data_IF_310545788064
#
_entry.id   IF_310545788064
#
_cell.length_a   1.000
_cell.length_b   1.000
_cell.length_c   1.000
_cell.angle_alpha   90.00
_cell.angle_beta   90.00
_cell.angle_gamma   90.00
#
_symmetry.space_group_name_H-M   'P 1'
#
loop_
_entity.id
_entity.type
_entity.pdbx_description
1 polymer ?
#
# COMPACT_ATOMS: atom_id res chain seq x y z
N UNK A 1 -30.23 -25.45 -35.06
CA UNK A 1 -29.60 -23.71 -34.80
C UNK A 1 -30.40 -23.05 -34.14
N UNK A 2 -29.70 -23.09 -32.61
CA UNK A 2 -30.65 -21.84 -31.43
C UNK A 2 -29.78 -20.90 -31.76
N UNK A 3 -30.73 -20.52 -31.82
CA UNK A 3 -30.20 -18.84 -31.72
C UNK A 3 -29.57 -18.12 -30.70
N UNK A 4 -28.25 -17.96 -30.52
CA UNK A 4 -27.18 -16.93 -29.99
C UNK A 4 -28.17 -16.16 -29.05
N UNK A 5 -28.67 -15.72 -28.03
CA UNK A 5 -29.40 -14.70 -26.94
C UNK A 5 -27.81 -14.11 -26.73
N UNK A 6 -28.13 -12.89 -27.33
CA UNK A 6 -26.67 -11.96 -27.35
C UNK A 6 -27.45 -11.21 -25.66
N UNK A 7 -26.89 -11.96 -24.57
CA UNK A 7 -26.74 -11.58 -23.40
C UNK A 7 -26.10 -9.80 -23.21
N UNK A 8 -26.78 -8.61 -23.06
CA UNK A 8 -26.90 -7.41 -22.96
C UNK A 8 -26.24 -7.57 -21.30
N UNK A 9 -25.02 -6.93 -20.96
CA UNK A 9 -24.83 -7.10 -19.48
C UNK A 9 -25.84 -6.24 -18.83
N UNK A 10 -26.60 -6.46 -18.14
CA UNK A 10 -27.84 -5.35 -17.44
C UNK A 10 -26.78 -4.62 -16.74
N UNK A 11 -27.37 -3.15 -16.75
CA UNK A 11 -26.45 -2.16 -16.22
C UNK A 11 -25.68 -2.37 -14.67
N UNK A 12 -26.73 -3.53 -14.00
CA UNK A 12 -26.21 -3.16 -12.50
C UNK A 12 -24.59 -4.88 -12.38
N UNK A 13 -23.95 -4.77 -13.35
CA UNK A 13 -23.03 -5.69 -13.91
C UNK A 13 -21.64 -4.46 -14.11
N UNK A 14 -22.18 -3.68 -14.73
CA UNK A 14 -21.14 -2.34 -14.60
C UNK A 14 -20.61 -1.84 -13.92
N UNK A 15 -21.78 -1.06 -13.18
CA UNK A 15 -21.44 -0.41 -11.70
C UNK A 15 -20.40 -1.25 -10.67
N UNK A 16 -20.63 -2.13 -10.41
CA UNK A 16 -19.60 -3.46 -9.64
C UNK A 16 -18.06 -3.05 -10.32
N UNK A 17 -17.95 -3.23 -11.27
CA UNK A 17 -16.74 -3.48 -11.42
C UNK A 17 -15.44 -2.38 -11.42
N UNK A 18 -15.97 -0.90 -11.24
CA UNK A 18 -15.05 -0.03 -11.32
C UNK A 18 -15.33 1.07 -10.29
N UNK A 19 -16.42 0.56 -9.26
CA UNK A 19 -16.82 1.88 -7.97
C UNK A 19 -16.61 1.44 -7.06
N UNK A 20 -16.52 -0.02 -6.58
CA UNK A 20 -15.75 -0.96 -5.19
C UNK A 20 -14.57 -0.17 -5.60
N UNK A 21 -13.82 -0.40 -6.37
CA UNK A 21 -12.31 -0.22 -5.99
C UNK A 21 -12.21 1.07 -5.83
N UNK A 22 -12.85 1.81 -6.65
CA UNK A 22 -12.31 3.39 -6.15
C UNK A 22 -13.29 3.90 -5.04
N UNK A 23 -14.62 3.09 -3.98
CA UNK A 23 -14.87 3.32 -2.93
C UNK A 23 -13.94 2.56 -1.89
N UNK A 24 -13.27 1.67 -1.86
CA UNK A 24 -12.42 0.74 -1.03
C UNK A 24 -11.02 1.95 -1.01
N UNK A 25 -10.55 2.31 -1.98
CA UNK A 25 -9.57 3.30 -2.03
C UNK A 25 -9.81 4.71 -1.19
N UNK A 26 -10.82 5.07 -2.09
CA UNK A 26 -11.21 6.66 -0.96
C UNK A 26 -11.48 6.58 0.60
N UNK A 27 -12.02 4.89 1.16
CA UNK A 27 -12.16 4.53 2.01
C UNK A 27 -10.67 4.53 3.07
N UNK A 28 -10.03 3.88 2.35
CA UNK A 28 -8.35 3.43 2.83
C UNK A 28 -7.76 5.02 2.91
N UNK A 29 -8.16 5.87 1.97
CA UNK A 29 -7.66 6.82 2.27
C UNK A 29 -7.74 8.17 2.98
N UNK A 30 -9.09 7.81 3.07
CA UNK A 30 -9.56 8.85 4.56
C UNK A 30 -9.62 8.39 5.95
N UNK A 31 -9.20 6.92 5.97
CA UNK A 31 -8.19 6.33 7.59
C UNK A 31 -7.29 6.89 7.65
N UNK A 32 -6.48 6.74 6.53
CA UNK A 32 -4.78 6.86 6.36
C UNK A 32 -4.52 8.27 7.02
N UNK A 33 -5.06 9.39 6.41
CA UNK A 33 -5.57 10.93 6.69
C UNK A 33 -5.75 10.68 7.75
N UNK A 34 -7.07 10.20 8.47
CA UNK A 34 -6.97 10.29 9.70
C UNK A 34 -6.18 10.15 10.87
N UNK A 35 -5.76 8.95 10.46
CA UNK A 35 -4.82 8.31 11.29
C UNK A 35 -3.05 9.52 11.42
N UNK A 36 -3.22 10.13 9.59
CA UNK A 36 -1.66 10.79 9.67
C UNK A 36 -1.97 12.73 10.60
N UNK A 37 -3.42 12.56 10.48
CA UNK A 37 -3.92 13.88 11.52
C UNK A 37 -3.30 13.65 12.95
N UNK A 38 -4.21 12.51 13.31
CA UNK A 38 -4.05 11.96 14.91
C UNK A 38 -2.29 11.91 15.55
N UNK A 39 -2.02 11.68 14.67
CA UNK A 39 -0.58 11.10 14.93
C UNK A 39 0.63 12.71 15.10
N UNK A 40 -0.07 13.66 13.55
CA UNK A 40 0.98 15.00 13.71
C UNK A 40 0.18 15.21 15.07
N UNK A 41 -1.02 15.86 15.20
CA UNK A 41 -1.52 16.92 16.30
C UNK A 41 -0.80 16.31 17.49
N UNK A 42 -0.79 14.96 17.59
CA UNK A 42 0.14 14.59 18.87
C UNK A 42 1.54 15.00 19.04
N UNK A 43 2.29 15.01 17.94
CA UNK A 43 3.55 15.27 18.19
C UNK A 43 3.82 17.47 17.99
N UNK A 44 1.88 17.99 18.07
CA UNK A 44 2.35 19.19 18.67
C UNK A 44 2.28 20.13 16.72
N UNK A 45 1.82 19.76 16.25
CA UNK A 45 1.39 19.71 14.48
C UNK A 45 -0.15 20.27 14.27
N UNK A 46 -0.51 21.84 14.53
CA UNK A 46 -1.81 22.32 14.34
C UNK A 46 -1.93 22.62 13.13
N UNK A 47 -1.05 22.70 12.01
CA UNK A 47 -1.46 23.46 10.62
C UNK A 47 -1.62 22.88 9.64
N UNK A 48 -2.91 22.56 8.97
CA UNK A 48 -3.13 21.54 8.26
C UNK A 48 -1.51 21.47 6.72
N UNK A 49 -0.59 22.21 6.09
CA UNK A 49 -0.04 22.12 5.59
C UNK A 49 1.06 20.77 6.07
N UNK A 50 1.56 21.16 7.46
CA UNK A 50 2.17 20.08 8.35
C UNK A 50 1.84 18.61 8.35
N UNK A 51 0.41 18.26 7.91
CA UNK A 51 -0.66 17.64 8.43
C UNK A 51 -0.69 16.76 7.05
N UNK A 52 -0.70 17.65 5.55
CA UNK A 52 -0.62 17.16 4.81
C UNK A 52 -0.08 16.71 4.20
N UNK A 53 1.50 17.45 4.50
CA UNK A 53 3.24 16.64 4.32
C UNK A 53 3.52 15.36 4.67
N UNK A 54 3.19 15.45 5.74
CA UNK A 54 2.57 14.29 6.84
C UNK A 54 2.20 12.93 6.01
N UNK A 55 0.67 12.70 6.23
CA UNK A 55 -0.35 12.30 4.95
C UNK A 55 0.60 11.85 4.16
N UNK A 56 1.20 12.71 3.05
CA UNK A 56 1.43 12.11 2.15
C UNK A 56 2.49 11.58 1.76
N UNK A 57 3.71 11.99 2.29
CA UNK A 57 5.28 11.25 3.00
C UNK A 57 4.61 9.75 3.42
N UNK A 58 3.78 9.35 4.32
CA UNK A 58 3.73 8.23 4.67
C UNK A 58 2.81 7.56 3.43
N UNK A 59 2.21 8.41 2.66
CA UNK A 59 1.23 7.61 1.40
C UNK A 59 2.45 7.68 0.34
N UNK A 60 2.97 7.97 -0.36
CA UNK A 60 4.34 7.52 -0.93
C UNK A 60 5.17 6.82 -0.64
N UNK A 61 5.63 6.97 0.15
CA UNK A 61 6.18 5.35 0.85
C UNK A 61 6.01 4.66 1.10
N UNK A 62 4.91 4.03 1.52
CA UNK A 62 3.77 3.00 1.55
C UNK A 62 3.37 2.41 -0.37
N UNK A 63 3.14 3.16 -1.05
CA UNK A 63 3.05 3.07 -2.78
C UNK A 63 4.37 2.66 -2.77
N UNK A 64 5.83 2.89 -2.78
CA UNK A 64 6.64 2.80 -3.20
C UNK A 64 7.14 1.22 -2.69
N UNK A 65 7.34 1.11 -1.00
CA UNK A 65 7.25 0.05 -0.27
C UNK A 65 6.29 -1.26 -1.13
N UNK A 66 5.46 -0.99 -0.71
CA UNK A 66 4.73 -2.34 -1.30
C UNK A 66 4.85 -2.49 -2.58
N UNK A 67 4.79 -1.67 -3.83
CA UNK A 67 4.78 -2.32 -4.97
C UNK A 67 6.13 -2.84 -5.29
N UNK A 68 7.26 -2.24 -4.25
CA UNK A 68 8.27 -2.98 -4.52
C UNK A 68 8.69 -4.38 -3.46
N UNK A 69 7.82 -4.72 -2.64
CA UNK A 69 7.44 -5.62 -2.16
C UNK A 69 6.43 -6.43 -3.45
N UNK A 70 5.81 -5.92 -3.77
CA UNK A 70 5.18 -6.73 -5.15
C UNK A 70 5.35 -7.51 -6.00
N UNK A 71 6.70 -6.55 -6.43
CA UNK A 71 7.78 -7.05 -7.13
C UNK A 71 8.74 -8.37 -7.04
N UNK A 72 9.01 -8.25 -6.21
CA UNK A 72 10.18 -8.77 -5.77
C UNK A 72 9.47 -10.12 -5.29
N UNK A 73 8.54 -9.88 -4.23
CA UNK A 73 7.73 -11.23 -3.48
C UNK A 73 6.58 -12.11 -4.34
N UNK A 74 5.87 -11.30 -5.76
CA UNK A 74 5.07 -11.98 -5.61
C UNK A 74 4.94 -12.03 -7.28
N UNK A 75 5.29 -10.53 -7.97
CA UNK A 75 5.68 -11.06 -9.51
C UNK A 75 6.86 -11.90 -9.90
N UNK A 76 7.85 -11.95 -9.07
CA UNK A 76 9.38 -12.58 -9.70
C UNK A 76 9.20 -14.77 -9.70
N UNK A 77 8.58 -14.50 -7.88
CA UNK A 77 8.15 -16.45 -7.85
C UNK A 77 6.70 -16.51 -9.23
N UNK A 78 5.65 -16.10 -9.26
CA UNK A 78 4.84 -16.18 -10.37
C UNK A 78 5.22 -16.24 -11.49
N UNK A 79 6.05 -15.50 -11.93
CA UNK A 79 6.72 -15.98 -13.44
C UNK A 79 7.69 -17.34 -13.52
N UNK A 80 8.23 -17.15 -12.28
CA UNK A 80 8.92 -18.46 -12.34
C UNK A 80 8.46 -19.88 -12.52
N UNK A 81 6.42 -19.77 -11.74
CA UNK A 81 6.05 -20.95 -11.75
C UNK A 81 5.66 -21.18 -13.14
N UNK A 82 5.62 -20.28 -14.46
CA UNK A 82 5.25 -20.24 -15.85
C UNK A 82 6.19 -19.44 -16.48
N UNK A 83 6.96 -20.29 -16.91
CA UNK A 83 8.19 -19.17 -17.59
C UNK A 83 8.04 -19.84 -19.16
N UNK A 84 6.77 -18.97 -19.54
CA UNK A 84 6.73 -19.47 -21.01
C UNK A 84 6.82 -17.80 -21.72
N UNK A 85 7.23 -17.77 -22.80
CA UNK A 85 7.30 -16.18 -22.91
C UNK A 85 6.57 -15.61 -23.52
N UNK A 86 4.79 -15.67 -23.31
CA UNK A 86 3.77 -14.70 -23.27
C UNK A 86 3.53 -13.84 -21.81
N UNK A 87 3.68 -15.36 -20.78
CA UNK A 87 3.83 -14.65 -19.09
C UNK A 87 5.04 -13.81 -18.85
N UNK A 88 6.41 -14.22 -19.56
CA UNK A 88 7.28 -13.50 -19.01
C UNK A 88 7.08 -12.19 -19.86
N UNK A 89 6.81 -12.05 -21.00
CA UNK A 89 6.72 -10.27 -21.74
C UNK A 89 5.26 -10.02 -20.70
N UNK A 90 4.16 -10.44 -20.17
CA UNK A 90 3.61 -9.96 -19.06
C UNK A 90 3.93 -8.98 -18.05
N UNK A 91 4.86 -10.16 -17.38
CA UNK A 91 6.00 -9.87 -16.14
C UNK A 91 6.88 -8.59 -16.55
N UNK A 92 7.57 -8.34 -17.82
CA UNK A 92 8.28 -7.11 -18.06
C UNK A 92 7.22 -6.28 -18.22
N UNK A 93 6.17 -6.14 -19.15
CA UNK A 93 5.51 -4.56 -18.85
C UNK A 93 4.96 -4.52 -17.70
N UNK A 94 4.78 -5.12 -16.32
CA UNK A 94 4.34 -4.81 -15.32
C UNK A 94 5.42 -4.62 -14.68
N UNK A 95 6.76 -4.56 -14.64
CA UNK A 95 8.24 -3.80 -14.60
C UNK A 95 8.09 -2.69 -15.27
N UNK A 96 8.02 -2.68 -16.45
CA UNK A 96 8.38 -1.08 -17.20
C UNK A 96 7.30 -0.34 -16.56
N UNK A 97 5.91 -0.80 -15.90
CA UNK A 97 4.75 0.30 -16.00
C UNK A 97 5.06 0.50 -14.42
N UNK A 98 5.89 -0.18 -13.75
CA UNK A 98 5.99 -0.39 -12.09
C UNK A 98 7.21 0.68 -12.45
N UNK A 99 8.48 0.63 -13.16
CA UNK A 99 9.36 1.69 -13.56
C UNK A 99 9.03 3.48 -13.43
N UNK A 100 7.59 3.14 -14.49
CA UNK A 100 7.21 4.50 -14.80
C UNK A 100 6.60 5.07 -13.44
N UNK A 101 5.83 4.64 -13.02
CA UNK A 101 5.32 4.54 -11.74
C UNK A 101 6.46 5.27 -10.47
N UNK A 102 7.69 4.75 -10.78
CA UNK A 102 9.07 4.61 -9.80
C UNK A 102 9.17 6.32 -10.16
N UNK A 103 9.39 6.58 -11.23
CA UNK A 103 9.99 8.00 -11.75
C UNK A 103 8.61 9.29 -11.42
N UNK A 104 7.95 9.47 -11.22
CA UNK A 104 6.76 10.22 -10.21
C UNK A 104 7.19 10.08 -8.96
N UNK A 105 7.03 9.05 -8.34
CA UNK A 105 6.75 8.61 -7.03
C UNK A 105 7.94 8.80 -6.07
N UNK A 106 9.15 8.33 -6.63
CA UNK A 106 10.40 8.80 -6.56
C UNK A 106 10.75 9.95 -5.74
N UNK A 107 10.89 10.85 -7.01
CA UNK A 107 10.90 12.43 -6.27
C UNK A 107 9.56 13.01 -5.21
N UNK A 108 8.65 12.16 -5.40
CA UNK A 108 7.63 12.85 -4.58
C UNK A 108 7.87 12.22 -3.07
N UNK A 109 8.35 11.33 -3.29
CA UNK A 109 8.76 10.15 -1.55
C UNK A 109 10.33 11.44 -1.28
N UNK A 110 11.05 11.38 -2.05
CA UNK A 110 12.51 12.55 -1.60
C UNK A 110 11.72 14.01 -0.64
N UNK A 111 10.95 14.63 -1.88
CA UNK A 111 10.70 15.61 -1.44
C UNK A 111 9.37 15.78 0.24
N UNK A 112 8.77 15.14 -0.16
CA UNK A 112 7.46 14.66 0.82
C UNK A 112 8.26 14.02 2.17
N UNK A 113 9.14 13.17 2.44
CA UNK A 113 10.01 12.67 3.33
C UNK A 113 10.59 13.68 3.81
N UNK A 114 11.53 14.26 2.37
CA UNK A 114 12.39 14.82 3.19
C UNK A 114 11.66 16.21 3.72
N UNK A 115 10.63 16.91 3.72
CA UNK A 115 9.43 17.93 4.15
C UNK A 115 8.98 17.52 5.82
N UNK A 116 8.73 15.74 5.89
CA UNK A 116 8.63 15.19 7.08
C UNK A 116 9.24 15.63 7.83
N UNK A 117 10.77 14.98 7.66
CA UNK A 117 11.90 15.08 8.22
C UNK A 117 12.58 16.42 9.12
N UNK A 118 12.00 17.30 8.24
CA UNK A 118 12.53 18.22 8.57
C UNK A 118 11.38 19.07 9.67
N UNK A 119 10.28 18.62 9.65
CA UNK A 119 9.15 18.81 10.40
C UNK A 119 9.71 18.35 11.65
N UNK A 120 9.83 17.26 11.95
CA UNK A 120 10.97 16.47 12.95
C UNK A 120 11.78 17.19 13.75
N UNK A 121 13.03 17.40 12.74
CA UNK A 121 13.96 18.48 13.74
C UNK A 121 14.17 19.67 14.45
N UNK A 122 12.46 19.97 14.34
CA UNK A 122 11.63 21.33 15.15
C UNK A 122 11.65 20.38 16.59
N UNK A 123 11.95 18.81 16.84
CA UNK A 123 11.79 18.88 18.42
C UNK A 123 13.11 18.30 18.78
N UNK A 124 14.04 18.75 18.20
CA UNK A 124 15.27 19.38 18.56
C UNK A 124 16.04 17.80 18.67
N UNK A 125 17.58 17.34 19.78
CA UNK A 125 18.59 16.61 19.45
C UNK A 125 18.22 15.35 19.29
N UNK A 126 16.89 14.69 19.73
CA UNK A 126 16.14 13.72 20.37
C UNK A 126 15.59 12.89 18.68
N UNK A 127 15.35 13.95 17.92
CA UNK A 127 15.18 13.26 16.65
C UNK A 127 16.02 13.44 15.79
N UNK A 128 17.26 13.77 15.59
CA UNK A 128 18.43 14.23 14.60
C UNK A 128 18.90 12.35 14.17
N UNK A 129 19.34 11.38 14.89
CA UNK A 129 19.70 10.50 15.45
C UNK A 129 18.50 9.50 14.19
N UNK A 130 17.16 9.95 13.93
CA UNK A 130 16.13 9.17 13.43
C UNK A 130 15.94 10.06 12.14
N UNK A 131 16.39 11.27 12.30
CA UNK A 131 15.71 11.56 11.04
C UNK A 131 17.51 11.39 10.30
N UNK A 132 18.55 11.28 10.50
CA UNK A 132 19.67 10.74 9.93
C UNK A 132 19.71 9.50 9.17
N UNK A 133 18.87 8.64 9.53
CA UNK A 133 18.92 7.11 9.67
C UNK A 133 17.54 7.13 8.37
N UNK A 134 16.66 7.70 8.92
CA UNK A 134 15.07 7.56 7.88
C UNK A 134 16.29 8.31 6.60
N UNK A 135 16.80 9.36 6.34
CA UNK A 135 17.61 10.46 5.20
C UNK A 135 17.99 8.91 4.47
N UNK A 136 19.03 8.95 5.33
CA UNK A 136 19.99 7.98 4.53
C UNK A 136 19.53 6.65 4.07
N UNK A 137 18.36 5.75 4.97
CA UNK A 137 17.58 4.69 3.89
C UNK A 137 16.78 4.84 2.96
N UNK A 138 16.25 6.59 3.38
CA UNK A 138 15.61 7.01 2.10
C UNK A 138 16.94 6.94 0.51
N UNK A 139 17.85 7.32 0.68
CA UNK A 139 18.65 7.87 -0.43
C UNK A 139 19.46 6.34 -0.87
N UNK A 140 19.93 5.24 0.24
CA UNK A 140 19.94 3.75 -0.10
C UNK A 140 18.51 3.23 -1.21
N UNK A 141 17.17 3.58 -0.90
CA UNK A 141 16.24 3.45 -1.46
C UNK A 141 15.81 4.25 -3.16
N UNK A 142 16.61 5.50 -2.86
CA UNK A 142 16.50 6.13 -4.33
C UNK A 142 17.76 5.72 -4.89
N UNK A 143 18.87 5.26 -4.71
CA UNK A 143 19.91 4.67 -5.50
C UNK A 143 19.44 2.94 -5.44
N UNK A 144 18.97 2.42 -5.20
CA UNK A 144 18.71 0.91 -5.38
C UNK A 144 17.43 1.54 -6.84
N UNK A 145 16.61 1.99 -6.54
CA UNK A 145 15.94 2.30 -7.35
C UNK A 145 15.99 2.90 -8.54
N UNK A 146 17.35 3.71 -8.94
CA UNK A 146 17.67 4.47 -9.64
C UNK A 146 18.87 3.54 -10.83
N UNK A 147 19.32 2.18 -9.43
CA UNK A 147 19.87 1.27 -10.23
C UNK A 147 19.03 -0.14 -10.91
N UNK A 148 18.12 0.11 -10.90
CA UNK A 148 16.93 -0.49 -11.32
C UNK A 148 16.63 -0.32 -12.61
N UNK A 149 16.36 1.21 -12.69
CA UNK A 149 16.06 1.71 -14.30
C UNK A 149 16.88 1.38 -14.88
N UNK A 150 17.52 1.00 -14.60
CA UNK A 150 19.33 1.20 -15.87
C UNK A 150 19.77 -0.44 -16.37
N UNK A 151 18.90 -1.40 -15.17
CA UNK A 151 18.93 -2.84 -15.21
C UNK A 151 17.69 -3.11 -16.35
N UNK A 152 18.30 -4.56 -17.01
CA UNK A 152 17.16 -5.14 -18.07
C UNK A 152 15.99 -5.64 -17.41
N UNK A 153 14.67 -4.98 -17.72
CA UNK A 153 14.08 -5.41 -17.35
C UNK A 153 13.81 -7.18 -16.81
N UNK A 154 14.39 -7.83 -15.97
CA UNK A 154 14.29 -9.00 -15.47
C UNK A 154 13.13 -9.60 -14.85
N UNK A 155 12.01 -9.82 -14.90
CA UNK A 155 10.99 -10.13 -14.21
C UNK A 155 10.96 -11.32 -13.32
N UNK A 156 11.91 -12.70 -13.69
CA UNK A 156 12.46 -13.49 -13.05
C UNK A 156 13.12 -13.22 -11.77
N UNK A 157 14.36 -12.61 -12.08
CA UNK A 157 15.27 -12.60 -10.99
C UNK A 157 15.55 -11.16 -10.79
N UNK A 158 15.07 -10.54 -9.64
CA UNK A 158 15.61 -8.98 -9.21
C UNK A 158 16.62 -9.27 -9.16
N UNK A 159 17.49 -8.44 -9.28
CA UNK A 159 18.55 -7.75 -9.36
C UNK A 159 18.79 -7.10 -7.80
N UNK A 160 19.95 -7.01 -7.41
CA UNK A 160 20.99 -6.56 -6.32
C UNK A 160 20.76 -4.78 -6.49
N UNK A 161 20.17 -4.05 -7.49
CA UNK A 161 19.32 -2.87 -7.03
C UNK A 161 17.93 -3.12 -6.61
N UNK A 162 17.22 -3.49 -6.83
CA UNK A 162 15.89 -4.70 -6.27
C UNK A 162 15.97 -4.83 -5.08
N UNK A 163 16.80 -5.13 -4.48
CA UNK A 163 16.94 -5.37 -2.99
C UNK A 163 17.33 -4.24 -2.09
N UNK A 164 18.24 -3.54 -2.71
CA UNK A 164 18.64 -2.51 -2.16
C UNK A 164 17.32 -1.21 -1.83
N UNK A 165 16.71 -1.75 -3.01
CA UNK A 165 15.65 -0.56 -3.13
C UNK A 165 14.26 -0.89 -2.21
N UNK A 166 14.12 -2.13 -1.83
CA UNK A 166 13.54 -2.76 -0.55
C UNK A 166 13.86 -2.36 0.60
N UNK A 167 15.04 -2.80 0.79
CA UNK A 167 16.18 -2.50 2.04
C UNK A 167 16.24 -1.34 2.57
N UNK A 168 16.29 -0.25 1.52
CA UNK A 168 16.03 1.11 1.94
C UNK A 168 14.99 1.83 2.26
N UNK A 169 13.81 1.42 1.28
CA UNK A 169 12.00 1.76 1.86
C UNK A 169 11.74 0.94 3.10
N UNK A 170 12.06 -0.52 3.45
CA UNK A 170 11.64 -0.64 4.61
C UNK A 170 12.76 -0.04 5.41
N UNK A 171 13.72 0.25 5.60
CA UNK A 171 14.35 1.22 6.86
C UNK A 171 13.89 2.39 7.08
N UNK A 172 13.48 3.27 5.88
CA UNK A 172 12.90 4.22 6.04
C UNK A 172 11.44 4.11 6.64
N UNK A 173 10.77 3.47 6.62
CA UNK A 173 9.71 3.03 7.11
C UNK A 173 9.78 2.63 8.67
N UNK A 174 10.57 1.74 8.84
CA UNK A 174 11.12 1.76 9.66
C UNK A 174 11.99 2.61 10.98
N UNK A 175 12.25 3.83 10.92
CA UNK A 175 13.08 4.55 11.34
C UNK A 175 12.06 5.92 11.43
N UNK A 176 11.07 6.00 10.74
CA UNK A 176 9.85 7.05 10.71
C UNK A 176 9.09 6.51 11.48
N UNK A 177 8.49 4.88 11.58
CA UNK A 177 7.85 4.50 12.30
C UNK A 177 8.28 4.15 13.92
N UNK A 178 9.52 4.10 14.22
CA UNK A 178 10.45 4.47 15.29
C UNK A 178 10.14 5.86 16.05
N UNK A 179 10.43 6.91 15.23
CA UNK A 179 10.65 8.30 15.50
C UNK A 179 9.58 8.95 16.12
N UNK A 180 8.41 8.10 15.84
CA UNK A 180 6.97 8.12 15.93
C UNK A 180 6.26 7.62 17.27
N UNK A 181 6.96 7.04 17.33
CA UNK A 181 6.88 6.65 18.88
C UNK A 181 7.84 7.09 20.20
N UNK A 182 9.33 7.58 19.41
CA UNK A 182 10.35 7.78 20.52
C UNK A 182 9.71 9.48 20.74
N UNK A 183 8.88 10.20 19.98
CA UNK A 183 8.75 11.77 19.91
C UNK A 183 7.02 11.27 20.75
N UNK A 184 6.12 10.78 20.88
CA UNK A 184 5.28 10.76 21.54
C UNK A 184 5.44 10.93 23.03
N UNK A 185 4.67 11.75 23.76
CA UNK A 185 4.87 11.80 25.28
C UNK A 185 4.34 11.14 26.16
N UNK A 186 4.82 10.35 27.06
CA UNK A 186 4.14 9.14 28.00
C UNK A 186 4.21 8.20 27.26
N UNK A 187 5.45 7.62 26.69
CA UNK A 187 5.22 6.19 26.06
C UNK A 187 5.23 5.11 26.80
N UNK A 188 4.53 4.98 27.41
CA UNK A 188 4.37 3.34 28.58
C UNK A 188 5.27 2.08 28.22
N UNK A 189 5.55 1.91 27.26
CA UNK A 189 5.73 0.89 26.71
C UNK A 189 6.69 0.94 25.35
N UNK A 190 7.61 1.83 24.64
CA UNK A 190 8.39 1.88 23.48
C UNK A 190 8.92 0.49 23.10
N UNK A 191 8.84 -0.22 23.52
CA UNK A 191 9.27 -1.81 23.31
C UNK A 191 8.04 -2.84 22.47
N UNK A 192 7.11 -2.18 23.21
CA UNK A 192 5.63 -2.67 22.19
C UNK A 192 5.34 -2.12 21.02
N UNK A 193 5.10 -0.52 21.36
CA UNK A 193 4.70 0.87 20.30
C UNK A 193 5.49 0.74 19.47
N UNK A 194 6.92 0.44 19.39
CA UNK A 194 7.79 0.85 17.95
C UNK A 194 7.89 -0.18 17.19
N UNK A 195 7.86 -1.55 17.57
CA UNK A 195 7.05 -3.00 16.80
C UNK A 195 6.17 -2.76 16.11
N UNK A 196 4.98 -2.03 17.07
CA UNK A 196 3.72 -1.94 16.48
C UNK A 196 3.46 -1.40 15.42
N UNK A 197 4.08 0.08 15.91
CA UNK A 197 3.84 1.01 14.74
C UNK A 197 4.81 0.60 13.31
N UNK A 198 5.79 -0.29 13.54
CA UNK A 198 6.87 -0.55 12.49
C UNK A 198 5.72 -1.77 11.52
N UNK A 199 5.06 -2.30 12.74
CA UNK A 199 4.02 -3.61 11.94
C UNK A 199 2.78 -2.81 11.47
N UNK A 200 1.79 -1.89 11.67
CA UNK A 200 0.91 -0.97 11.28
C UNK A 200 1.56 -0.36 9.61
N UNK A 201 2.55 0.01 9.69
CA UNK A 201 3.14 0.92 8.49
C UNK A 201 3.25 -0.27 7.47
N UNK A 202 4.40 -1.07 8.02
CA UNK A 202 4.39 -2.15 6.54
C UNK A 202 3.14 -2.78 6.09
N UNK A 203 2.47 -3.44 7.05
CA UNK A 203 0.76 -3.92 6.75
C UNK A 203 0.02 -2.80 5.82
N UNK A 204 0.15 -1.41 6.21
CA UNK A 204 -0.66 -0.55 5.36
C UNK A 204 0.24 -0.55 4.03
N UNK A 205 1.41 -0.29 4.01
CA UNK A 205 2.31 -0.77 2.94
C UNK A 205 2.53 -1.64 1.75
N UNK A 206 2.20 -2.66 2.33
CA UNK A 206 1.77 -4.08 1.58
C UNK A 206 0.40 -3.66 1.13
N UNK A 207 -0.53 -3.28 1.79
CA UNK A 207 -2.03 -2.85 1.27
C UNK A 207 -2.21 -2.11 0.23
N UNK A 208 -1.68 -0.67 0.30
CA UNK A 208 -1.44 0.05 -0.65
C UNK A 208 -0.43 -0.17 -2.01
N UNK A 209 0.10 -0.59 -1.47
CA UNK A 209 1.63 -0.68 -2.55
C UNK A 209 0.98 -2.36 -3.62
N UNK A 210 -0.11 -3.10 -2.77
CA UNK A 210 -0.61 -4.14 -3.82
C UNK A 210 -1.89 -3.44 -4.55
N UNK A 211 -2.81 -2.07 -4.15
CA UNK A 211 -3.65 -1.45 -4.53
C UNK A 211 -3.02 -1.24 -6.43
N UNK A 212 -1.76 -0.31 -5.61
CA UNK A 212 -1.62 0.12 -6.84
C UNK A 212 -0.56 -0.92 -7.91
N UNK A 213 -0.21 -2.13 -7.60
CA UNK A 213 0.44 -2.84 -8.05
C UNK A 213 -1.18 -3.96 -8.98
N UNK A 214 -1.75 -4.09 -8.29
CA UNK A 214 -2.48 -4.78 -9.06
C UNK A 214 -3.82 -3.95 -10.15
N UNK A 215 -3.97 -2.66 -9.57
CA UNK A 215 -5.18 -1.64 -10.27
C UNK A 215 -4.45 -0.95 -11.32
N UNK A 216 -3.13 0.04 -11.41
CA UNK A 216 -2.40 0.36 -12.02
C UNK A 216 -1.26 -0.05 -12.77
N UNK A 217 -1.25 -1.27 -12.29
CA UNK A 217 0.37 -1.89 -13.20
C UNK A 217 -0.22 -3.30 -13.60
N UNK A 218 -0.99 -4.36 -13.51
CA UNK A 218 -1.33 -5.82 -13.66
C UNK A 218 -2.20 -5.57 -14.82
N UNK A 219 -3.26 -4.59 -13.90
CA UNK A 219 -4.53 -4.71 -15.30
C UNK A 219 -3.91 -3.77 -16.63
N UNK A 220 -3.34 -2.83 -16.31
CA UNK A 220 -2.91 -2.34 -17.63
C UNK A 220 -2.03 -2.72 -18.51
N UNK A 221 -1.08 -3.75 -17.63
CA UNK A 221 -0.03 -4.48 -18.39
C UNK A 221 -1.04 -5.26 -19.17
N UNK A 222 -2.06 -6.13 -18.92
CA UNK A 222 -2.87 -7.36 -19.35
C UNK A 222 -3.79 -6.94 -20.11
N UNK A 223 -3.95 -5.75 -20.20
CA UNK A 223 -5.28 -5.06 -21.25
C UNK A 223 -4.75 -5.85 -22.82
N UNK A 224 -3.63 -5.00 -23.28
CA UNK A 224 -3.01 -5.55 -24.62
C UNK A 224 -3.14 -6.67 -24.93
N UNK A 225 -3.16 -8.06 -23.63
CA UNK A 225 -2.66 -8.96 -23.84
C UNK A 225 -3.52 -10.49 -23.57
N UNK A 226 -4.17 -10.41 -24.48
CA UNK A 226 -5.82 -11.60 -24.47
C UNK A 226 -4.63 -12.88 -24.96
N UNK A 227 -4.77 -13.90 -23.84
CA UNK A 227 -4.28 -14.88 -23.36
C UNK A 227 -4.21 -15.85 -22.53
N UNK A 228 -4.35 -16.99 -22.64
CA UNK A 228 -4.42 -18.03 -21.54
C UNK A 228 -2.99 -17.67 -20.72
N UNK A 229 -2.21 -17.19 -20.68
CA UNK A 229 -0.80 -17.51 -20.35
C UNK A 229 -1.21 -15.51 -19.49
N UNK A 230 -1.24 -14.83 -19.56
CA UNK A 230 -1.48 -13.91 -18.96
C UNK A 230 -2.86 -13.93 -18.35
N UNK A 231 -4.13 -14.93 -18.68
CA UNK A 231 -4.72 -15.26 -17.47
C UNK A 231 -4.54 -16.08 -15.94
N UNK A 232 -3.35 -17.19 -16.69
CA UNK A 232 -3.14 -17.78 -15.58
C UNK A 232 -2.41 -17.34 -14.14
N UNK A 233 -1.40 -16.26 -15.35
CA UNK A 233 -0.29 -15.35 -14.37
C UNK A 233 -1.00 -13.90 -13.83
N UNK A 234 -2.12 -13.69 -14.61
CA UNK A 234 -3.11 -12.78 -13.65
C UNK A 234 -3.62 -13.02 -12.10
N UNK A 235 -3.96 -14.68 -12.34
CA UNK A 235 -4.67 -15.18 -11.17
C UNK A 235 -3.84 -15.58 -10.06
N UNK A 236 -2.19 -15.99 -10.72
CA UNK A 236 -1.36 -16.02 -9.33
C UNK A 236 -1.31 -14.90 -8.74
N UNK A 237 -1.31 -13.65 -9.55
CA UNK A 237 -1.07 -12.61 -8.57
C UNK A 237 -2.36 -11.82 -8.01
N UNK A 238 -4.01 -12.39 -8.02
CA UNK A 238 -5.05 -11.88 -7.49
C UNK A 238 -5.26 -13.22 -6.39
N UNK A 239 -4.45 -14.81 -6.19
CA UNK A 239 -4.23 -15.64 -5.12
C UNK A 239 -3.68 -15.19 -4.23
N UNK A 240 -2.63 -14.37 -4.36
CA UNK A 240 -1.42 -14.00 -3.63
C UNK A 240 -2.43 -12.83 -2.97
N UNK A 241 -2.79 -11.59 -3.40
CA UNK A 241 -3.08 -10.88 -2.98
C UNK A 241 -4.45 -10.73 -1.97
N UNK A 242 -4.96 -12.08 -2.38
CA UNK A 242 -6.04 -12.38 -1.26
C UNK A 242 -5.31 -13.14 -0.12
N UNK A 243 -4.51 -13.64 -0.01
CA UNK A 243 -3.61 -14.22 0.98
C UNK A 243 -2.82 -12.37 1.56
N UNK A 244 -2.30 -11.74 1.27
CA UNK A 244 -2.01 -10.63 1.92
C UNK A 244 -3.17 -10.01 2.51
N UNK A 245 -4.53 -9.60 1.64
CA UNK A 245 -5.31 -8.68 2.26
C UNK A 245 -5.93 -9.29 3.55
N UNK A 246 -6.30 -10.89 3.77
CA UNK A 246 -6.54 -11.60 4.47
C UNK A 246 -5.69 -11.59 6.21
N UNK A 247 -4.29 -11.57 6.05
CA UNK A 247 -3.32 -10.94 6.85
C UNK A 247 -2.95 -9.53 7.32
N UNK A 248 -3.14 -8.70 6.32
CA UNK A 248 -2.98 -7.14 6.39
C UNK A 248 -3.92 -6.62 7.23
N UNK A 249 -5.19 -7.05 6.57
CA UNK A 249 -6.26 -6.19 7.06
C UNK A 249 -6.47 -6.59 8.96
N UNK A 250 -6.71 -7.54 9.70
CA UNK A 250 -6.61 -8.04 11.01
C UNK A 250 -5.48 -7.44 11.41
N UNK A 251 -3.96 -7.25 10.99
CA UNK A 251 -2.78 -7.08 11.66
C UNK A 251 -3.08 -5.21 11.76
N UNK A 252 -3.68 -4.61 10.64
CA UNK A 252 -4.32 -3.33 10.91
C UNK A 252 -4.91 -2.44 12.06
N UNK A 253 -5.75 -3.81 11.76
CA UNK A 253 -7.14 -3.61 13.14
C UNK A 253 -6.34 -3.80 14.58
N UNK A 254 -5.61 -4.77 14.67
CA UNK A 254 -4.49 -5.16 15.53
C UNK A 254 -4.20 -4.15 16.27
N UNK A 255 -2.99 -3.64 15.37
CA UNK A 255 -2.17 -2.85 15.85
C UNK A 255 -2.79 -1.44 15.91
N UNK A 256 -3.78 -1.10 15.12
CA UNK A 256 -4.55 0.01 15.57
C UNK A 256 -5.14 0.30 16.54
N UNK A 257 -5.64 -1.08 17.24
CA UNK A 257 -6.39 -0.99 18.77
C UNK A 257 -5.02 -1.11 19.67
N UNK A 258 -4.22 -1.74 19.52
CA UNK A 258 -2.60 -1.20 20.30
C UNK A 258 -2.34 -0.07 20.82
N UNK A 259 -2.55 1.09 19.48
CA UNK A 259 -2.04 2.31 19.29
C UNK A 259 -3.21 3.02 20.41
N UNK A 260 -4.67 2.75 19.85
CA UNK A 260 -5.66 3.08 20.35
C UNK A 260 -5.89 3.10 22.26
N UNK A 261 -5.37 1.47 22.38
CA UNK A 261 -5.36 1.84 23.89
C UNK A 261 -4.16 1.99 24.37
N UNK A 262 -2.94 2.49 24.00
CA UNK A 262 -1.92 3.36 24.79
C UNK A 262 -2.26 5.06 24.19
N UNK A 263 -3.06 5.11 24.06
CA UNK A 263 -3.36 6.65 23.63
C UNK A 263 -4.86 6.93 24.63
N UNK A 264 -5.40 6.09 25.20
CA UNK A 264 -6.67 6.29 26.11
C UNK A 264 -7.00 5.35 26.91
N UNK A 265 -5.70 4.43 27.03
CA UNK A 265 -5.82 2.78 28.09
C UNK A 265 -7.63 2.47 28.10
N UNK A 266 -8.12 1.92 29.13
CA UNK A 266 -8.97 1.27 29.16
C UNK A 266 -10.12 1.98 29.51
N UNK A 267 -9.92 3.09 29.40
CA UNK A 267 -11.13 3.90 29.22
C UNK A 267 -11.91 4.47 28.14
N UNK A 268 -13.37 4.48 27.96
CA UNK A 268 -14.22 4.39 26.74
C UNK A 268 -14.66 6.12 26.88
N UNK A 269 -14.92 6.36 28.12
CA UNK A 269 -15.34 8.28 28.05
C UNK A 269 -14.70 8.89 26.99
N UNK A 270 -13.42 8.97 27.09
CA UNK A 270 -12.39 9.83 26.49
C UNK A 270 -12.67 9.54 24.77
N UNK A 271 -13.02 8.31 24.46
CA UNK A 271 -13.21 7.94 23.01
C UNK A 271 -14.19 8.82 22.21
N UNK A 272 -15.54 9.26 23.39
CA UNK A 272 -17.04 10.03 23.15
C UNK A 272 -16.52 11.20 23.39
N UNK A 273 -15.69 11.42 24.46
CA UNK A 273 -16.06 13.43 25.11
C UNK A 273 -15.07 14.00 23.88
N UNK A 274 -13.87 13.41 23.50
CA UNK A 274 -12.70 13.77 23.03
C UNK A 274 -12.35 13.99 21.39
N UNK A 275 -12.04 15.36 21.19
CA UNK A 275 -12.06 15.21 19.41
C UNK A 275 -11.05 14.49 19.11
N UNK A 276 -10.12 13.76 20.08
CA UNK A 276 -8.75 12.90 19.14
C UNK A 276 -9.68 11.51 18.80
N UNK A 277 -10.86 10.91 20.30
CA UNK A 277 -11.88 10.09 20.55
C UNK A 277 -12.16 9.98 19.32
N UNK A 278 -13.07 10.57 18.62
CA UNK A 278 -14.02 10.79 17.43
C UNK A 278 -12.87 10.95 16.64
N UNK A 279 -12.11 11.33 16.15
CA UNK A 279 -11.04 11.02 15.59
C UNK A 279 -10.99 9.39 15.65
N UNK A 280 -10.10 8.78 16.17
CA UNK A 280 -10.63 7.11 16.38
C UNK A 280 -11.62 6.43 15.55
N UNK A 281 -12.65 7.24 16.82
CA UNK A 281 -13.80 6.27 16.25
C UNK A 281 -14.27 6.35 14.57
N UNK A 282 -14.11 7.68 13.80
CA UNK A 282 -14.28 7.85 12.49
C UNK A 282 -13.42 6.96 11.61
N UNK A 283 -12.09 6.73 12.23
CA UNK A 283 -11.27 5.99 11.35
C UNK A 283 -11.41 4.61 11.58
N UNK A 284 -11.81 4.30 12.95
CA UNK A 284 -12.73 2.53 12.81
C UNK A 284 -13.74 2.39 12.72
N UNK A 285 -14.83 3.50 12.12
CA UNK A 285 -15.92 3.27 11.29
C UNK A 285 -15.54 3.11 10.02
N UNK A 286 -14.69 3.87 9.32
CA UNK A 286 -14.05 3.85 8.12
C UNK A 286 -13.54 2.48 7.79
N UNK A 287 -12.77 1.83 8.99
CA UNK A 287 -12.35 0.77 8.09
C UNK A 287 -13.59 -0.41 8.76
N UNK A 288 -14.06 -0.37 9.63
CA UNK A 288 -15.45 -1.13 9.23
C UNK A 288 -16.77 -1.43 8.28
N UNK A 289 -16.87 -0.23 7.72
CA UNK A 289 -17.23 0.33 6.66
C UNK A 289 -16.16 -0.65 5.20
N UNK A 290 -15.33 0.02 5.19
CA UNK A 290 -14.23 -0.65 4.02
C UNK A 290 -14.16 -2.85 4.16
N UNK A 291 -14.32 -2.96 5.43
CA UNK A 291 -14.38 -4.57 5.62
C UNK A 291 -15.60 -5.06 5.84
N UNK A 292 -16.68 -4.48 5.64
CA UNK A 292 -18.23 -4.54 5.00
C UNK A 292 -18.29 -4.67 3.46
N UNK A 293 -17.57 -3.72 2.98
CA UNK A 293 -17.58 -3.61 1.51
C UNK A 293 -16.87 -5.40 0.81
N UNK A 294 -16.04 -5.33 1.74
CA UNK A 294 -15.02 -6.59 1.26
C UNK A 294 -15.45 -7.96 1.57
N UNK A 295 -16.49 -8.04 2.57
CA UNK A 295 -16.90 -9.00 2.77
C UNK A 295 -18.48 -9.12 1.97
N UNK A 296 -18.71 -8.26 1.51
CA UNK A 296 -20.12 -7.98 1.31
C UNK A 296 -20.31 -8.16 -0.69
N UNK A 297 -19.04 -7.83 -0.88
CA UNK A 297 -18.72 -7.17 -2.46
C UNK A 297 -17.95 -8.97 -2.80
N UNK A 298 -18.67 -9.69 -3.80
CA UNK A 298 -18.14 -10.58 -4.97
C UNK A 298 -17.41 -10.28 -5.71
N UNK A 299 -16.30 -9.59 -5.32
CA UNK A 299 -14.98 -9.11 -6.03
C UNK A 299 -14.37 -10.40 -6.37
N UNK A 300 -14.74 -11.77 -5.93
CA UNK A 300 -14.33 -12.53 -6.29
C UNK A 300 -14.64 -13.38 -7.99
N UNK A 301 -15.78 -12.63 -8.61
CA UNK A 301 -16.34 -13.33 -9.33
C UNK A 301 -16.61 -11.89 -10.70
N UNK A 302 -16.78 -10.76 -10.91
CA UNK A 302 -17.08 -9.58 -11.60
C UNK A 302 -16.40 -8.95 -11.92
N UNK A 303 -14.74 -9.22 -11.24
CA UNK A 303 -14.14 -7.75 -11.28
C UNK A 303 -12.86 -7.78 -11.85
N UNK A 304 -12.44 -8.41 -12.39
CA UNK A 304 -11.02 -8.41 -13.29
C UNK A 304 -11.42 -7.83 -14.93
N UNK A 305 -10.57 -5.98 -15.32
CA UNK A 305 -10.85 -5.98 -16.81
C UNK A 305 -9.91 -6.48 -17.17
N UNK A 306 -9.12 -7.30 -17.32
CA UNK A 306 -8.32 -8.45 -17.93
C UNK A 306 -9.55 -9.26 -18.27
N UNK A 307 -9.72 -9.76 -19.80
CA UNK A 307 -10.15 -10.33 -20.45
C UNK A 307 -9.72 -11.79 -20.80
N UNK A 308 -10.54 -12.42 -20.13
CA UNK A 308 -10.61 -14.46 -19.59
C UNK A 308 -10.28 -14.59 -18.05
N UNK A 309 -9.89 -13.55 -17.35
CA UNK A 309 -9.38 -13.83 -15.67
C UNK A 309 -10.80 -14.47 -15.06
N UNK A 310 -12.19 -13.60 -15.42
CA UNK A 310 -13.25 -13.21 -14.89
C UNK A 310 -14.42 -14.45 -15.55
N UNK A 311 -14.36 -14.84 -17.20
CA UNK A 311 -15.28 -15.48 -18.04
C UNK A 311 -13.98 -15.99 -18.63
N UNK A 312 -13.43 -17.05 -19.01
CA UNK A 312 -12.93 -17.54 -20.40
C UNK A 312 -13.56 -17.67 -21.54
N UNK A 313 -15.04 -17.61 -21.57
CA UNK A 313 -15.34 -16.85 -23.20
C UNK A 313 -15.10 -15.46 -23.45
N UNK A 314 -14.48 -14.80 -22.63
CA UNK A 314 -14.14 -13.53 -23.06
C UNK A 314 -13.26 -13.56 -23.90
N UNK A 315 -12.90 -14.64 -23.79
CA UNK A 315 -11.18 -15.06 -24.94
C UNK A 315 -11.31 -15.40 -26.34
N UNK A 316 -12.36 -15.77 -26.41
CA UNK A 316 -13.15 -16.07 -28.20
C UNK A 316 -13.67 -14.53 -29.08
#
# INVERSE_FOLDING_TARGET
>A
MEPFVEVRPSVPRVLDKYVLPKVAFTLVTAASMAGAVLTGLRHGWFGWPALAVRWSAYWVLALLLGSQMWKLFYLAPSVRQRPVPEAVDYGEAMVRLHRAWQRVLLPAAILLVGADLALYLRHGPIARPWVVVAGGALALAAAGIAGDWWARPDCRRPGAPAWLALGGLAGAALALGGLDVVLQPATASPWLLVPNRVLHVWAFSAWLGGALWNIFIAVPAGLPRVNMDTVILANFQLERFRVVVRTVFPTLVATGLVQTWAMFGWGWQPLLTSAWGRLVLTKLGLIALLVGVFITCPMWRACSPIRGVCNLDDLE
#
